data_IF_149932173745
#
_entry.id   IF_149932173745
#
_cell.length_a   1.000
_cell.length_b   1.000
_cell.length_c   1.000
_cell.angle_alpha   90.00
_cell.angle_beta   90.00
_cell.angle_gamma   90.00
#
_symmetry.space_group_name_H-M   'P 1'
#
loop_
_entity.id
_entity.type
_entity.pdbx_description
1 polymer ?
#
# COMPACT_ATOMS: atom_id res chain seq x y z
N UNK A 1 -30.73 5.12 -7.66
CA UNK A 1 -29.59 4.51 -7.74
C UNK A 1 -29.12 4.58 -6.03
N UNK A 2 -29.57 3.49 -4.72
CA UNK A 2 -29.09 4.15 -3.73
C UNK A 2 -28.00 3.08 -3.12
N UNK A 3 -26.93 2.70 -3.25
CA UNK A 3 -26.29 2.22 -2.41
C UNK A 3 -24.67 3.21 -3.39
N UNK A 4 -24.36 3.77 -1.95
CA UNK A 4 -23.15 4.24 -1.35
C UNK A 4 -23.42 4.35 -0.39
N UNK A 5 -23.48 4.47 1.03
CA UNK A 5 -22.20 4.73 1.98
C UNK A 5 -21.49 3.91 3.02
N UNK A 6 -20.54 3.87 3.36
CA UNK A 6 -19.61 3.53 3.94
C UNK A 6 -20.06 1.91 4.40
N UNK A 7 -19.32 1.20 3.58
CA UNK A 7 -18.45 -0.04 4.20
C UNK A 7 -17.98 -0.01 5.36
N UNK A 8 -18.60 -0.46 6.14
CA UNK A 8 -17.76 -0.09 7.45
C UNK A 8 -16.81 -0.84 7.57
N UNK A 9 -15.67 -0.53 7.23
CA UNK A 9 -14.40 -1.22 6.99
C UNK A 9 -14.17 -1.32 8.84
N UNK A 10 -13.67 -2.41 9.35
CA UNK A 10 -13.72 -2.25 11.19
C UNK A 10 -12.35 -1.60 11.31
N UNK A 11 -12.14 -1.12 12.45
CA UNK A 11 -10.77 -0.17 12.72
C UNK A 11 -9.51 -1.09 12.77
N UNK A 12 -10.06 -2.84 12.89
CA UNK A 12 -9.07 -3.44 12.47
C UNK A 12 -8.22 -3.89 11.09
N UNK A 13 -9.33 -3.90 10.39
CA UNK A 13 -8.91 -3.95 8.76
C UNK A 13 -8.21 -2.56 7.66
N UNK A 14 -8.14 -1.47 8.69
CA UNK A 14 -7.81 -0.17 8.39
C UNK A 14 -6.24 -0.13 8.14
N UNK A 15 -5.61 -0.60 8.94
CA UNK A 15 -4.34 -0.69 8.66
C UNK A 15 -3.55 -0.89 7.75
N UNK A 16 -4.19 -2.40 6.83
CA UNK A 16 -3.59 -3.13 6.34
C UNK A 16 -3.98 -2.51 4.91
N UNK A 17 -5.43 -2.50 4.41
CA UNK A 17 -5.73 -1.79 2.89
C UNK A 17 -4.92 -0.37 2.96
N UNK A 18 -4.92 0.39 3.58
CA UNK A 18 -4.68 2.16 3.75
C UNK A 18 -2.76 1.72 3.59
N UNK A 19 -2.18 0.64 4.11
CA UNK A 19 -0.74 0.48 4.10
C UNK A 19 -0.54 0.17 2.43
N UNK A 20 -1.27 -0.88 2.15
CA UNK A 20 -0.86 -1.33 0.78
C UNK A 20 -1.47 0.06 -0.26
N UNK A 21 -2.51 0.82 -0.34
CA UNK A 21 -2.47 1.92 -0.94
C UNK A 21 -1.80 2.83 -1.08
N UNK A 22 -0.62 3.16 0.38
CA UNK A 22 0.46 3.85 0.59
C UNK A 22 1.75 3.24 -0.32
N UNK A 23 1.82 2.02 -0.40
CA UNK A 23 2.85 1.17 -0.83
C UNK A 23 2.66 1.18 -2.38
N UNK A 24 1.34 1.17 -2.78
CA UNK A 24 0.99 1.17 -4.45
C UNK A 24 1.05 2.57 -4.87
N UNK A 25 0.96 3.32 -4.32
CA UNK A 25 0.88 5.44 -4.65
C UNK A 25 1.91 5.67 -4.94
N UNK A 26 3.33 5.15 -3.70
CA UNK A 26 4.43 5.32 -3.80
C UNK A 26 4.96 4.56 -4.51
N UNK A 27 5.09 3.23 -5.21
CA UNK A 27 5.04 2.68 -6.29
C UNK A 27 4.90 3.32 -7.74
N UNK A 28 3.82 3.89 -7.97
CA UNK A 28 3.66 4.51 -9.03
C UNK A 28 3.93 5.96 -9.27
N UNK A 29 4.31 6.57 -8.17
CA UNK A 29 4.97 8.03 -8.27
C UNK A 29 6.16 7.87 -8.37
N UNK A 30 7.05 6.57 -7.56
CA UNK A 30 8.45 6.30 -8.12
C UNK A 30 8.57 5.86 -9.53
N UNK A 31 7.65 5.18 -10.53
CA UNK A 31 7.46 4.81 -11.45
C UNK A 31 8.51 3.33 -11.29
N UNK A 32 8.33 2.44 -9.94
CA UNK A 32 8.84 1.38 -10.00
C UNK A 32 9.97 0.85 -8.84
N UNK A 33 10.14 2.35 -8.88
CA UNK A 33 11.52 2.20 -8.21
C UNK A 33 11.76 1.81 -6.81
N UNK A 34 11.71 0.69 -6.45
CA UNK A 34 11.57 0.09 -4.96
C UNK A 34 12.28 0.50 -4.08
N UNK A 35 13.67 1.24 -4.57
CA UNK A 35 14.65 2.23 -3.19
C UNK A 35 14.08 3.17 -3.32
N UNK A 36 13.67 4.09 -4.33
CA UNK A 36 13.00 5.38 -3.46
C UNK A 36 11.21 5.25 -3.53
N UNK A 37 10.70 4.83 -3.88
CA UNK A 37 9.60 4.17 -2.92
C UNK A 37 9.77 3.87 -1.70
N UNK A 38 10.86 2.66 -1.07
CA UNK A 38 11.06 2.96 0.41
C UNK A 38 11.55 3.61 0.76
N UNK A 39 12.60 4.86 0.52
CA UNK A 39 12.89 5.96 1.22
C UNK A 39 11.69 6.92 1.48
N UNK A 40 10.93 7.08 0.46
CA UNK A 40 9.92 7.91 0.81
C UNK A 40 8.52 7.30 1.68
N UNK A 41 8.47 6.14 1.70
CA UNK A 41 7.65 5.15 2.62
C UNK A 41 8.47 5.25 3.80
N UNK A 42 9.72 5.78 3.91
CA UNK A 42 10.18 5.83 5.28
C UNK A 42 10.39 4.59 5.87
N UNK A 43 10.80 3.28 4.81
CA UNK A 43 10.91 1.87 5.15
C UNK A 43 12.09 1.44 4.57
N UNK A 44 12.59 0.47 5.20
CA UNK A 44 13.65 -0.37 4.70
C UNK A 44 13.13 -0.89 3.63
N UNK A 45 14.31 -1.07 2.24
CA UNK A 45 13.94 -2.06 1.14
C UNK A 45 13.43 -3.41 1.58
N UNK A 46 13.66 -4.07 2.64
CA UNK A 46 13.06 -5.59 3.21
C UNK A 46 11.96 -5.50 3.67
N UNK A 47 11.29 -4.44 4.47
CA UNK A 47 9.87 -4.03 4.74
C UNK A 47 9.05 -3.88 3.12
N UNK A 48 9.78 -2.65 2.56
CA UNK A 48 8.47 -2.64 1.24
C UNK A 48 8.84 -4.27 0.11
N UNK A 49 9.60 -5.05 0.21
CA UNK A 49 9.49 -6.13 -0.39
C UNK A 49 9.03 -7.33 0.17
N UNK A 50 8.72 -7.25 1.89
CA UNK A 50 7.36 -8.07 2.39
C UNK A 50 6.30 -7.15 2.45
N UNK A 51 6.21 -6.40 1.94
CA UNK A 51 4.80 -5.81 1.86
C UNK A 51 4.40 -5.81 0.44
N UNK A 52 4.97 -5.73 -0.25
CA UNK A 52 4.90 -5.91 -1.93
C UNK A 52 4.34 -7.75 -2.03
N UNK A 53 5.16 -8.12 -1.35
CA UNK A 53 4.71 -9.92 -1.00
C UNK A 53 3.70 -10.08 -0.33
N UNK A 54 3.18 -9.16 0.41
CA UNK A 54 2.19 -9.68 1.55
C UNK A 54 0.86 -8.93 0.70
N UNK A 55 1.22 -7.54 -0.08
CA UNK A 55 -0.05 -7.36 -0.67
C UNK A 55 -0.28 -7.98 -2.16
N UNK A 56 0.39 -8.40 -2.60
CA UNK A 56 0.81 -9.26 -4.03
C UNK A 56 0.97 -8.38 -5.20
N UNK A 57 1.06 -6.86 -4.75
CA UNK A 57 1.64 -5.46 -5.50
C UNK A 57 2.31 -5.87 -7.03
N UNK A 58 2.67 -6.92 -7.20
CA UNK A 58 3.52 -7.11 -8.00
C UNK A 58 3.02 -7.83 -9.65
N UNK A 59 2.55 -7.18 -10.32
CA UNK A 59 2.45 -7.26 -11.81
C UNK A 59 3.03 -6.02 -13.09
#
# INVERSE_FOLDING_TARGET
>A
MPGDPAEVVPLRALPAEVERQAVQRALEACSGNRTRTAERLGISRRQLFNKIREYDLGS
#
